data_IF_913274093132
#
_entry.id   IF_913274093132
#
_cell.length_a   1.000
_cell.length_b   1.000
_cell.length_c   1.000
_cell.angle_alpha   90.00
_cell.angle_beta   90.00
_cell.angle_gamma   90.00
#
_symmetry.space_group_name_H-M   'P 1'
#
loop_
_entity.id
_entity.type
_entity.pdbx_description
1 polymer ?
#
# COMPACT_ATOMS: atom_id res chain seq x y z
N UNK A 1 -8.37 4.12 8.43
CA UNK A 1 -7.95 3.45 7.25
C UNK A 1 -9.05 2.58 7.11
N UNK A 2 -9.75 1.98 8.07
CA UNK A 2 -11.18 1.40 7.61
C UNK A 2 -11.79 1.95 6.60
N UNK A 3 -11.76 3.46 6.35
CA UNK A 3 -13.01 3.94 5.31
C UNK A 3 -12.47 3.84 4.47
N UNK A 4 -11.46 3.70 4.24
CA UNK A 4 -11.22 3.28 2.28
C UNK A 4 -11.60 1.98 1.99
N UNK A 5 -12.13 0.72 2.99
CA UNK A 5 -12.75 -0.13 2.65
C UNK A 5 -14.37 -0.04 2.41
N UNK A 6 -15.06 0.72 3.09
CA UNK A 6 -16.15 1.15 2.71
C UNK A 6 -16.85 0.64 1.54
N UNK A 7 -18.42 0.78 1.80
CA UNK A 7 -18.86 -0.24 -0.06
C UNK A 7 -19.11 1.89 -0.73
N UNK A 8 -19.17 2.68 0.59
CA UNK A 8 -19.52 4.03 0.34
C UNK A 8 -18.05 4.38 -0.21
N UNK A 9 -17.42 4.56 0.08
CA UNK A 9 -15.82 5.08 -0.04
C UNK A 9 -15.57 4.12 -1.81
N UNK A 10 -15.60 3.17 -1.73
CA UNK A 10 -14.83 2.80 -3.32
C UNK A 10 -16.71 3.05 -4.22
N UNK A 11 -17.85 3.43 -3.33
CA UNK A 11 -18.60 3.99 -4.76
C UNK A 11 -17.72 6.04 -5.08
N UNK A 12 -17.74 6.14 -4.47
CA UNK A 12 -17.44 7.80 -3.90
C UNK A 12 -15.97 7.59 -5.32
N UNK A 13 -15.17 7.26 -4.71
CA UNK A 13 -14.04 6.67 -5.67
C UNK A 13 -14.33 5.96 -6.80
N UNK A 14 -15.31 5.05 -7.53
CA UNK A 14 -15.56 4.82 -9.07
C UNK A 14 -15.95 5.96 -9.52
N UNK A 15 -16.84 6.97 -8.90
CA UNK A 15 -17.97 8.17 -9.66
C UNK A 15 -16.61 9.05 -10.00
N UNK A 16 -15.72 8.82 -9.58
CA UNK A 16 -14.46 9.73 -9.11
C UNK A 16 -13.41 9.59 -10.53
N UNK A 17 -13.45 8.30 -10.95
CA UNK A 17 -12.49 7.23 -11.81
C UNK A 17 -13.09 7.65 -13.14
N UNK A 18 -14.71 7.59 -13.13
CA UNK A 18 -15.39 7.49 -14.40
C UNK A 18 -15.31 9.37 -14.50
N UNK A 19 -15.89 10.23 -13.89
CA UNK A 19 -15.15 11.89 -14.08
C UNK A 19 -13.96 11.88 -14.61
N UNK A 20 -12.59 11.43 -14.27
CA UNK A 20 -11.65 11.90 -15.22
C UNK A 20 -11.53 11.03 -16.10
N UNK A 21 -11.80 10.12 -16.29
CA UNK A 21 -12.24 8.86 -17.57
C UNK A 21 -12.98 10.01 -18.55
N UNK A 22 -13.71 10.43 -18.29
CA UNK A 22 -14.93 11.47 -19.34
C UNK A 22 -13.77 12.64 -19.87
N UNK A 23 -12.78 13.20 -19.15
CA UNK A 23 -12.21 14.31 -20.04
C UNK A 23 -10.80 14.01 -20.40
N UNK A 24 -10.31 12.56 -20.07
CA UNK A 24 -9.03 12.10 -20.54
C UNK A 24 -9.11 10.62 -21.36
N UNK A 25 -7.96 10.43 -22.47
CA UNK A 25 -7.73 9.31 -22.52
C UNK A 25 -6.79 8.32 -21.71
N UNK A 26 -6.58 8.92 -20.74
CA UNK A 26 -6.02 7.31 -19.51
C UNK A 26 -7.42 7.13 -19.04
N UNK A 27 -6.76 5.94 -18.75
CA UNK A 27 -7.20 4.67 -18.19
C UNK A 27 -7.09 4.25 -16.65
N UNK A 28 -7.71 4.75 -15.76
CA UNK A 28 -6.92 4.90 -14.15
C UNK A 28 -8.10 3.77 -13.29
N UNK A 29 -6.84 2.91 -12.94
CA UNK A 29 -7.61 1.70 -12.27
C UNK A 29 -7.09 2.37 -10.39
N UNK A 30 -8.02 1.93 -9.54
CA UNK A 30 -7.53 2.26 -8.27
C UNK A 30 -7.64 0.87 -7.69
N UNK A 31 -6.53 0.66 -6.96
CA UNK A 31 -6.39 -0.54 -6.21
C UNK A 31 -5.90 -0.64 -4.58
N UNK A 32 -7.05 -0.93 -3.77
CA UNK A 32 -6.67 -0.35 -2.12
C UNK A 32 -5.91 -2.24 -1.46
N UNK A 33 -5.30 -2.33 -0.37
CA UNK A 33 -4.76 -3.04 0.00
C UNK A 33 -4.43 -3.08 1.10
N UNK A 34 -4.69 -3.76 2.15
CA UNK A 34 -4.46 -3.65 3.77
C UNK A 34 -3.40 -3.64 4.02
N UNK A 35 -2.28 -4.46 3.20
CA UNK A 35 -1.00 -4.20 2.93
C UNK A 35 0.24 -4.85 2.00
N UNK A 36 0.96 -4.12 2.10
CA UNK A 36 1.80 -4.52 0.80
C UNK A 36 3.06 -5.96 0.98
N UNK A 37 3.11 -5.82 2.43
CA UNK A 37 4.21 -6.65 2.75
C UNK A 37 3.79 -7.60 4.47
N UNK A 38 4.81 -8.47 4.22
CA UNK A 38 5.11 -9.04 5.50
C UNK A 38 6.22 -8.97 6.09
N UNK A 39 6.45 -8.50 7.80
CA UNK A 39 7.77 -7.95 8.01
C UNK A 39 8.24 -9.29 8.87
N UNK A 40 7.98 -10.41 8.81
CA UNK A 40 8.22 -11.29 9.84
C UNK A 40 9.65 -11.52 10.53
N UNK A 41 10.91 -11.22 9.41
CA UNK A 41 11.81 -10.97 10.05
C UNK A 41 12.04 -9.29 11.30
N UNK A 42 11.51 -8.88 11.08
CA UNK A 42 11.25 -7.71 12.48
C UNK A 42 10.20 -8.33 13.48
N UNK A 43 9.48 -9.15 13.23
CA UNK A 43 8.98 -9.75 14.36
C UNK A 43 9.60 -10.99 14.86
N UNK A 44 10.36 -11.55 13.74
CA UNK A 44 11.15 -12.68 14.80
C UNK A 44 12.34 -12.27 15.53
N UNK A 45 12.68 -10.93 15.44
CA UNK A 45 13.83 -10.28 16.00
C UNK A 45 13.37 -9.82 16.99
N UNK A 46 12.37 -9.15 17.37
CA UNK A 46 11.42 -8.87 18.75
C UNK A 46 11.24 -10.49 19.29
N UNK A 47 10.60 -11.20 18.65
CA UNK A 47 10.70 -13.08 19.26
C UNK A 47 11.98 -13.15 19.78
N UNK A 48 13.05 -13.40 19.23
CA UNK A 48 14.31 -13.56 19.29
C UNK A 48 14.93 -12.87 20.37
N UNK A 49 14.52 -11.36 20.53
CA UNK A 49 15.27 -10.83 21.66
C UNK A 49 14.37 -11.01 23.26
N UNK A 50 13.10 -11.20 23.29
CA UNK A 50 12.30 -11.59 24.09
C UNK A 50 12.62 -13.14 24.86
N UNK A 51 12.90 -14.19 23.82
CA UNK A 51 13.75 -15.20 23.77
C UNK A 51 14.97 -15.08 24.74
N UNK A 52 16.06 -14.55 24.25
CA UNK A 52 17.16 -14.72 24.93
C UNK A 52 17.01 -13.78 26.24
N UNK A 53 15.99 -12.52 26.65
CA UNK A 53 15.90 -12.06 28.05
C UNK A 53 15.13 -12.82 28.69
N UNK A 54 14.60 -13.90 28.29
CA UNK A 54 13.58 -14.81 29.38
C UNK A 54 14.85 -15.97 29.47
N UNK A 55 15.61 -16.42 28.77
CA UNK A 55 16.87 -17.44 29.35
C UNK A 55 17.65 -16.90 30.19
N UNK A 56 18.54 -15.38 30.06
CA UNK A 56 18.93 -14.48 30.91
C UNK A 56 18.33 -14.45 32.19
N UNK A 57 16.89 -13.93 32.15
CA UNK A 57 16.30 -13.84 33.54
C UNK A 57 16.25 -15.45 34.30
N UNK A 58 15.81 -16.32 33.60
CA UNK A 58 15.76 -18.03 34.02
C UNK A 58 16.90 -18.17 34.83
N UNK A 59 18.26 -18.06 34.07
CA UNK A 59 19.47 -18.10 34.57
C UNK A 59 20.13 -17.28 35.71
N UNK A 60 19.72 -16.43 35.93
CA UNK A 60 20.23 -15.47 36.81
C UNK A 60 18.79 -15.31 38.01
N UNK A 61 17.93 -16.22 37.61
CA UNK A 61 16.16 -16.06 38.69
C UNK A 61 17.28 -16.51 40.07
N UNK A 62 16.99 -15.88 41.61
CA UNK A 62 17.22 -16.41 42.23
C UNK A 62 16.79 -17.67 43.15
N UNK A 63 15.74 -18.04 42.48
CA UNK A 63 14.93 -19.22 42.95
C UNK A 63 15.10 -20.65 42.40
N UNK A 64 15.19 -21.51 42.56
CA UNK A 64 15.45 -23.06 42.03
C UNK A 64 14.35 -23.38 41.48
N UNK A 65 14.49 -22.99 39.98
CA UNK A 65 13.58 -23.56 38.96
C UNK A 65 13.95 -24.41 38.62
N UNK A 66 13.28 -25.47 37.89
CA UNK A 66 13.22 -26.73 36.81
C UNK A 66 14.13 -26.23 35.47
N UNK A 67 14.87 -26.47 35.95
CA UNK A 67 16.15 -26.08 34.62
C UNK A 67 15.23 -26.97 33.17
N UNK A 68 14.89 -28.22 33.27
CA UNK A 68 14.36 -29.06 32.58
C UNK A 68 13.28 -28.22 31.83
N UNK A 69 12.36 -27.18 32.07
CA UNK A 69 11.12 -26.07 31.52
C UNK A 69 11.98 -25.23 30.95
N UNK A 70 13.15 -24.95 31.02
CA UNK A 70 13.61 -24.12 30.36
C UNK A 70 13.43 -23.83 28.70
N UNK A 71 13.72 -24.67 28.16
CA UNK A 71 13.57 -24.82 26.81
C UNK A 71 12.39 -24.32 26.17
N UNK A 72 10.98 -24.56 27.18
CA UNK A 72 9.82 -24.85 26.62
C UNK A 72 9.56 -23.17 26.60
N UNK A 73 9.96 -22.72 28.62
CA UNK A 73 9.79 -21.41 28.37
C UNK A 73 10.43 -20.07 27.65
N UNK A 74 11.93 -20.59 26.76
CA UNK A 74 12.31 -20.01 25.93
C UNK A 74 11.86 -19.73 24.38
N UNK A 75 11.44 -21.32 24.14
CA UNK A 75 10.32 -21.21 22.64
C UNK A 75 8.88 -20.45 22.98
N UNK A 76 8.16 -20.54 24.20
CA UNK A 76 7.40 -19.78 24.22
C UNK A 76 7.41 -18.31 24.44
N UNK A 77 8.69 -17.50 25.16
CA UNK A 77 8.99 -16.20 24.80
C UNK A 77 9.35 -15.61 23.49
N UNK A 78 9.90 -16.51 22.68
CA UNK A 78 10.12 -16.32 21.25
C UNK A 78 8.41 -16.47 20.39
N UNK A 79 7.82 -17.01 20.65
CA UNK A 79 6.97 -17.21 19.87
C UNK A 79 5.79 -16.18 20.37
N UNK A 80 5.62 -15.58 21.55
CA UNK A 80 5.06 -14.61 22.32
C UNK A 80 5.72 -13.03 21.79
N UNK A 81 6.42 -13.37 21.80
CA UNK A 81 7.46 -11.96 21.18
C UNK A 81 7.17 -12.07 19.96
N UNK A 82 7.61 -12.76 19.09
CA UNK A 82 6.86 -12.70 17.46
C UNK A 82 4.94 -12.51 17.31
N UNK A 83 4.68 -13.39 17.98
CA UNK A 83 3.26 -12.51 17.68
C UNK A 83 2.71 -11.20 17.71
N UNK A 84 2.91 -10.71 19.35
CA UNK A 84 2.92 -9.31 19.81
C UNK A 84 3.41 -8.38 18.86
N UNK A 85 5.11 -8.58 18.30
CA UNK A 85 5.24 -7.15 17.60
C UNK A 85 4.03 -7.60 16.25
N UNK A 86 4.16 -8.95 15.38
CA UNK A 86 3.91 -8.91 14.38
C UNK A 86 2.00 -7.97 14.47
N UNK A 87 1.14 -7.78 15.96
CA UNK A 87 -0.12 -7.44 15.76
C UNK A 87 0.00 -6.31 16.64
N UNK A 88 0.94 -6.30 17.30
CA UNK A 88 1.15 -4.52 17.86
C UNK A 88 1.80 -3.19 17.31
N UNK A 89 3.13 -3.58 17.49
CA UNK A 89 4.02 -2.44 16.92
C UNK A 89 5.28 -2.72 16.14
N UNK A 90 5.12 -3.84 15.62
CA UNK A 90 6.59 -4.78 14.91
C UNK A 90 6.93 -3.53 13.65
N UNK A 91 5.82 -3.29 12.56
CA UNK A 91 5.90 -2.39 11.90
C UNK A 91 6.42 -0.87 12.09
N UNK A 92 6.41 -0.16 13.17
CA UNK A 92 6.71 0.62 13.33
C UNK A 92 8.09 0.67 13.91
N UNK A 93 9.07 -0.34 13.56
CA UNK A 93 10.69 -0.51 13.60
C UNK A 93 10.85 -0.77 11.69
N UNK A 94 10.10 -0.84 10.99
CA UNK A 94 10.48 -0.87 9.95
C UNK A 94 11.19 0.56 9.29
N UNK A 95 12.01 0.70 8.77
CA UNK A 95 12.23 1.70 8.01
C UNK A 95 11.41 2.06 6.58
N UNK A 96 11.09 3.48 6.24
CA UNK A 96 10.29 4.15 5.31
C UNK A 96 10.23 3.42 3.97
N UNK A 97 11.99 3.85 3.81
CA UNK A 97 12.79 3.28 2.64
C UNK A 97 12.37 2.06 2.24
N UNK A 98 12.23 0.94 3.27
CA UNK A 98 11.83 -0.12 2.86
C UNK A 98 9.86 -0.52 2.83
N UNK A 99 9.47 -0.08 3.45
CA UNK A 99 8.29 0.10 3.21
C UNK A 99 7.60 0.78 2.09
N UNK A 100 8.13 1.49 1.74
CA UNK A 100 8.14 2.08 0.06
C UNK A 100 8.45 1.08 -0.86
N UNK A 101 9.90 0.44 -0.72
CA UNK A 101 10.20 -0.59 -1.20
C UNK A 101 9.44 -1.76 -1.94
N UNK A 102 8.55 -1.85 -0.65
CA UNK A 102 7.43 -3.00 -0.83
C UNK A 102 6.43 -2.84 -1.28
N UNK A 103 5.49 -1.61 -1.13
CA UNK A 103 4.59 -0.95 -1.91
C UNK A 103 4.85 -0.80 -3.27
N UNK A 104 6.28 0.01 -3.89
CA UNK A 104 6.53 -0.14 -5.10
C UNK A 104 6.72 -1.58 -5.98
N UNK A 105 6.69 -2.85 -5.12
CA UNK A 105 7.30 -3.93 -5.42
C UNK A 105 5.75 -4.32 -5.66
N UNK A 106 4.71 -4.11 -4.91
CA UNK A 106 3.26 -4.40 -4.66
C UNK A 106 2.67 -4.01 -5.54
N UNK A 107 2.93 -2.60 -6.03
CA UNK A 107 2.07 -1.57 -6.93
C UNK A 107 2.44 -2.45 -8.71
N UNK A 108 3.68 -2.80 -8.74
CA UNK A 108 3.63 -3.59 -9.93
C UNK A 108 3.29 -4.57 -10.63
N UNK A 109 3.19 -5.70 -9.33
CA UNK A 109 2.68 -6.59 -9.62
C UNK A 109 1.64 -6.45 -9.74
N UNK A 110 0.44 -5.97 -9.30
CA UNK A 110 -0.96 -5.49 -9.09
C UNK A 110 -1.19 -4.79 -10.86
N UNK A 111 -0.11 -4.50 -10.97
CA UNK A 111 0.09 -3.56 -12.61
C UNK A 111 -0.20 -4.47 -13.96
N UNK A 112 0.24 -5.90 -13.65
CA UNK A 112 0.37 -6.72 -14.48
C UNK A 112 -0.63 -7.75 -13.80
N UNK A 113 -1.01 -8.19 -13.21
CA UNK A 113 -2.39 -9.13 -12.33
C UNK A 113 -3.59 -8.53 -13.05
N UNK A 114 -3.59 -7.31 -12.63
CA UNK A 114 -5.09 -6.47 -13.25
C UNK A 114 -5.18 -6.31 -14.78
N UNK A 115 -3.72 -6.86 -15.79
CA UNK A 115 -3.95 -6.18 -16.77
C UNK A 115 -3.82 -4.82 -17.50
N UNK A 116 -3.52 -3.97 -16.55
CA UNK A 116 -3.33 -2.69 -17.02
C UNK A 116 -3.06 -2.63 -18.28
N UNK A 117 -1.38 -3.60 -18.10
CA UNK A 117 -0.67 -2.69 -19.78
C UNK A 117 -1.63 -3.57 -20.88
N UNK A 118 -3.04 -3.78 -20.77
CA UNK A 118 -3.37 -4.61 -22.07
C UNK A 118 -4.23 -3.40 -22.96
N UNK A 119 -4.06 -2.45 -22.29
CA UNK A 119 -5.16 -1.52 -22.90
C UNK A 119 -4.50 -1.09 -24.55
N UNK A 120 -4.88 -1.13 -25.62
CA UNK A 120 -4.47 -0.63 -27.04
C UNK A 120 -3.89 0.60 -26.99
N UNK A 121 -4.22 1.91 -26.38
CA UNK A 121 -3.51 2.91 -26.02
C UNK A 121 -2.09 2.61 -25.21
N UNK A 122 -2.23 2.05 -24.69
CA UNK A 122 -1.06 2.36 -22.94
C UNK A 122 -0.94 3.09 -22.32
N UNK A 123 -2.32 3.68 -22.07
CA UNK A 123 -2.18 4.75 -21.45
C UNK A 123 -2.88 4.37 -19.93
N UNK A 124 -2.95 3.09 -19.53
CA UNK A 124 -2.95 2.83 -18.24
C UNK A 124 -2.35 3.53 -17.15
N UNK A 125 -2.87 3.30 -15.67
CA UNK A 125 -2.86 4.23 -14.52
C UNK A 125 -2.75 3.16 -13.80
N UNK A 126 -2.08 2.98 -13.14
CA UNK A 126 -2.56 2.65 -11.62
C UNK A 126 -2.28 3.19 -10.30
N UNK A 127 -3.60 3.59 -9.48
CA UNK A 127 -3.45 4.19 -8.45
C UNK A 127 -3.13 3.38 -7.22
N UNK A 128 -2.16 2.55 -6.75
CA UNK A 128 -1.90 1.58 -5.21
C UNK A 128 -2.04 2.30 -4.15
N UNK A 129 -3.10 1.97 -3.04
CA UNK A 129 -2.93 2.26 -2.07
C UNK A 129 -2.73 1.34 -1.00
N UNK A 130 -1.54 1.22 -0.34
CA UNK A 130 -1.22 0.12 0.85
C UNK A 130 -1.60 1.14 2.05
N UNK A 131 -2.95 0.68 2.59
CA UNK A 131 -3.25 0.95 3.82
C UNK A 131 -2.48 1.09 5.10
N UNK A 132 -1.61 -0.24 5.59
CA UNK A 132 -1.14 -0.31 6.63
C UNK A 132 0.16 0.08 6.55
N UNK A 133 1.08 0.71 5.35
CA UNK A 133 1.82 1.19 5.21
C UNK A 133 1.68 2.97 4.99
N UNK A 134 0.48 3.31 4.59
CA UNK A 134 -0.11 4.90 4.53
C UNK A 134 0.48 5.55 3.43
N UNK A 135 0.58 4.38 2.44
CA UNK A 135 1.87 5.24 1.23
C UNK A 135 0.74 5.03 -0.44
N UNK A 136 0.79 5.64 -1.73
CA UNK A 136 0.62 5.46 -2.62
C UNK A 136 1.64 5.51 -3.42
N UNK A 137 1.31 4.30 -4.72
CA UNK A 137 1.91 4.55 -5.60
C UNK A 137 1.25 4.41 -6.91
N UNK A 138 2.00 4.90 -7.84
CA UNK A 138 1.45 5.33 -8.86
C UNK A 138 2.50 4.72 -9.73
N UNK A 139 1.51 3.55 -10.68
CA UNK A 139 2.21 3.13 -11.97
C UNK A 139 1.61 3.14 -13.23
N UNK A 140 2.62 3.88 -14.14
CA UNK A 140 2.07 4.21 -15.42
C UNK A 140 2.67 2.83 -16.84
N UNK A 141 1.81 3.11 -17.43
CA UNK A 141 2.04 2.19 -19.04
C UNK A 141 2.68 3.38 -19.77
N UNK A 142 3.07 2.77 -20.81
CA UNK A 142 4.58 3.06 -21.33
C UNK A 142 4.18 4.39 -22.71
N UNK A 143 2.32 4.08 -22.75
CA UNK A 143 1.88 5.51 -24.04
C UNK A 143 1.75 6.80 -23.09
N UNK A 144 2.16 6.41 -21.58
CA UNK A 144 2.03 8.04 -20.82
C UNK A 144 3.12 8.25 -20.58
N UNK A 145 3.50 9.65 -21.72
CA UNK A 145 4.69 10.77 -21.57
C UNK A 145 5.38 10.58 -20.23
N UNK A 146 6.01 9.98 -19.31
CA UNK A 146 6.01 9.84 -17.67
C UNK A 146 7.11 10.97 -18.20
N UNK A 147 8.07 11.20 -18.81
CA UNK A 147 9.38 12.03 -18.81
C UNK A 147 8.50 13.96 -18.54
N UNK A 148 7.70 14.12 -19.24
CA UNK A 148 6.58 14.99 -19.50
C UNK A 148 5.90 15.50 -17.78
N UNK A 149 5.23 14.35 -17.53
CA UNK A 149 4.22 14.38 -16.27
C UNK A 149 4.74 14.11 -15.27
N UNK A 150 5.87 13.27 -15.57
CA UNK A 150 7.00 12.77 -13.74
C UNK A 150 6.68 13.66 -12.87
N UNK A 151 6.63 14.95 -12.49
CA UNK A 151 6.92 16.09 -11.48
C UNK A 151 5.36 16.09 -11.01
N UNK A 152 4.46 16.35 -12.17
CA UNK A 152 3.01 16.22 -11.68
C UNK A 152 2.00 15.31 -10.85
N UNK A 153 2.60 13.80 -11.70
CA UNK A 153 2.51 12.93 -10.86
C UNK A 153 3.26 12.43 -9.90
N UNK A 154 4.58 12.56 -9.88
CA UNK A 154 5.21 12.62 -8.21
C UNK A 154 4.28 13.19 -7.32
N UNK A 155 4.12 14.66 -7.52
CA UNK A 155 3.15 15.89 -6.63
C UNK A 155 1.84 15.49 -6.42
N UNK A 156 1.13 15.08 -7.55
CA UNK A 156 0.07 14.16 -7.05
C UNK A 156 -0.13 13.16 -6.64
N UNK A 157 1.06 12.09 -6.66
CA UNK A 157 1.41 11.05 -5.81
C UNK A 157 1.55 11.38 -4.23
N UNK A 158 1.97 12.34 -3.72
CA UNK A 158 2.27 13.04 -2.53
C UNK A 158 1.21 13.16 -1.89
N UNK A 159 0.11 14.22 -2.88
CA UNK A 159 -1.01 14.71 -2.14
C UNK A 159 -2.19 13.49 -1.95
N UNK A 160 -1.99 12.29 -3.09
CA UNK A 160 -3.10 11.62 -2.61
C UNK A 160 -2.35 10.42 -1.13
N UNK A 161 -1.38 10.12 -1.26
CA UNK A 161 -0.76 9.78 -0.10
C UNK A 161 -1.00 10.42 1.32
N UNK A 162 -1.05 11.65 1.31
CA UNK A 162 -1.64 12.64 2.42
C UNK A 162 -2.68 12.37 3.33
N UNK A 163 -3.76 12.49 1.70
CA UNK A 163 -5.00 11.96 2.37
C UNK A 163 -5.10 10.80 2.57
N UNK A 164 -4.87 9.87 2.13
CA UNK A 164 -4.08 8.45 3.11
C UNK A 164 -4.02 8.46 4.25
N UNK A 165 -2.52 8.94 4.55
CA UNK A 165 -2.33 9.28 6.00
C UNK A 165 -3.07 9.71 6.80
N UNK A 166 -3.96 10.92 6.30
CA UNK A 166 -5.15 11.27 7.09
C UNK A 166 -6.18 10.94 7.51
N UNK A 167 -6.50 9.22 6.86
CA UNK A 167 -7.45 8.15 6.60
C UNK A 167 -8.86 8.72 6.22
N UNK A 168 -8.75 10.29 5.24
CA UNK A 168 -9.88 10.98 4.20
C UNK A 168 -9.98 10.72 2.91
N UNK A 169 -11.18 9.94 2.86
CA UNK A 169 -11.49 9.67 1.69
C UNK A 169 -11.55 10.87 0.57
N UNK A 170 -12.59 11.16 1.20
CA UNK A 170 -13.14 12.51 0.36
C UNK A 170 -11.75 13.51 -0.14
N UNK A 171 -10.91 13.64 1.03
CA UNK A 171 -9.83 14.40 0.14
C UNK A 171 -8.93 13.78 -0.93
N UNK A 172 -8.74 12.17 -0.77
CA UNK A 172 -8.38 11.45 -2.07
C UNK A 172 -9.18 11.50 -2.84
N UNK A 173 -10.46 11.65 -3.23
CA UNK A 173 -11.18 11.55 -4.32
C UNK A 173 -11.15 13.19 -4.90
N UNK A 174 -10.92 14.23 -3.73
CA UNK A 174 -10.43 15.38 -4.28
C UNK A 174 -9.17 15.63 -5.20
N UNK A 175 -8.20 14.92 -4.52
CA UNK A 175 -6.53 14.72 -5.05
C UNK A 175 -6.69 13.53 -6.90
N UNK A 176 -7.70 13.20 -6.39
CA UNK A 176 -7.71 12.29 -7.74
C UNK A 176 -8.33 12.99 -9.06
N UNK A 177 -9.34 13.53 -8.73
CA UNK A 177 -9.63 14.51 -9.21
C UNK A 177 -8.51 15.68 -10.07
N UNK A 178 -7.87 16.02 -9.20
CA UNK A 178 -6.89 17.42 -9.57
C UNK A 178 -5.82 16.82 -10.56
N UNK A 179 -5.54 15.30 -10.50
CA UNK A 179 -4.87 14.25 -11.29
C UNK A 179 -5.35 14.48 -12.26
N UNK A 180 -6.81 13.63 -12.69
CA UNK A 180 -7.68 14.06 -13.73
C UNK A 180 -7.37 15.30 -14.59
N UNK A 181 -7.56 16.51 -14.13
CA UNK A 181 -7.54 17.64 -15.05
C UNK A 181 -5.75 17.64 -15.17
N UNK A 182 -5.08 17.28 -14.62
CA UNK A 182 -3.37 16.96 -15.02
C UNK A 182 -2.79 16.62 -16.51
N UNK A 183 -3.97 15.11 -16.35
CA UNK A 183 -4.09 13.88 -17.84
C UNK A 183 -4.97 14.55 -18.35
N UNK A 184 -5.95 15.08 -18.07
CA UNK A 184 -6.70 15.62 -19.51
C UNK A 184 -6.58 16.65 -19.99
N UNK A 185 -5.29 17.67 -19.99
CA UNK A 185 -4.50 18.29 -20.86
C UNK A 185 -3.38 17.98 -21.58
N UNK A 186 -2.74 17.03 -21.18
CA UNK A 186 -1.69 16.18 -21.94
C UNK A 186 -1.90 14.87 -22.55
N UNK A 187 -3.30 14.39 -22.41
CA UNK A 187 -3.82 13.23 -22.73
C UNK A 187 -5.54 13.38 -23.02
N UNK A 188 -5.54 14.30 -23.74
CA UNK A 188 -6.98 14.45 -24.18
C UNK A 188 -7.54 13.51 -24.44
N UNK A 189 -9.14 13.04 -23.87
CA UNK A 189 -9.87 12.30 -24.69
C UNK A 189 -10.42 12.26 -26.14
N UNK A 190 -10.17 11.35 -27.38
CA UNK A 190 -11.20 11.30 -28.31
C UNK A 190 -12.02 10.70 -28.57
N UNK A 191 -12.76 10.83 -29.72
CA UNK A 191 -14.13 10.87 -29.89
C UNK A 191 -14.40 9.47 -29.82
N UNK A 192 -13.42 8.63 -30.43
CA UNK A 192 -13.77 6.95 -30.55
C UNK A 192 -13.03 6.11 -29.61
N UNK A 193 -12.80 7.09 -28.64
CA UNK A 193 -11.75 6.00 -26.95
C UNK A 193 -13.35 5.34 -26.10
N UNK A 194 -12.98 4.19 -26.06
CA UNK A 194 -13.69 3.27 -25.57
C UNK A 194 -13.10 3.02 -24.27
N UNK A 195 -14.27 3.07 -23.08
CA UNK A 195 -13.32 2.14 -21.72
C UNK A 195 -13.02 0.51 -21.83
N UNK A 196 -11.50 0.63 -21.70
CA UNK A 196 -11.17 -0.93 -21.67
C UNK A 196 -11.31 -1.64 -20.27
N UNK A 197 -11.10 -0.85 -19.32
CA UNK A 197 -10.89 -1.22 -17.93
C UNK A 197 -11.85 -0.97 -17.08
N UNK A 198 -12.09 -2.19 -16.08
CA UNK A 198 -13.11 -2.16 -15.32
C UNK A 198 -12.77 -0.92 -13.91
N UNK A 199 -13.91 0.24 -13.76
CA UNK A 199 -14.14 0.95 -12.77
C UNK A 199 -13.91 0.76 -12.00
N UNK A 200 -13.66 -0.56 -11.35
CA UNK A 200 -13.99 -1.38 -9.70
C UNK A 200 -12.60 -0.64 -8.78
N UNK A 201 -12.85 -0.42 -7.59
CA UNK A 201 -11.79 -0.55 -7.06
C UNK A 201 -11.56 -1.97 -6.45
N UNK A 202 -10.32 -2.40 -6.63
CA UNK A 202 -9.81 -3.54 -6.27
C UNK A 202 -9.54 -3.25 -4.71
#
# INVERSE_FOLDING_TARGET
MKAFFTAETKAKVKGAIEAVEAKTAAEIVVTVRERSATYRDVDYLFGFALALASLVGLLFHPLELDERLFPVEVVFAFALGSVVSAYAFGRYFVPESRKRAEVVRASRAAFHEQRIAGTKSRLGILLYVSAAERMVSVVVDVGVPEEKLRAEIEASRGALEDAVAKGDPALFVEKMAALGEILARDLPRNADDVNELPDEVA
#
